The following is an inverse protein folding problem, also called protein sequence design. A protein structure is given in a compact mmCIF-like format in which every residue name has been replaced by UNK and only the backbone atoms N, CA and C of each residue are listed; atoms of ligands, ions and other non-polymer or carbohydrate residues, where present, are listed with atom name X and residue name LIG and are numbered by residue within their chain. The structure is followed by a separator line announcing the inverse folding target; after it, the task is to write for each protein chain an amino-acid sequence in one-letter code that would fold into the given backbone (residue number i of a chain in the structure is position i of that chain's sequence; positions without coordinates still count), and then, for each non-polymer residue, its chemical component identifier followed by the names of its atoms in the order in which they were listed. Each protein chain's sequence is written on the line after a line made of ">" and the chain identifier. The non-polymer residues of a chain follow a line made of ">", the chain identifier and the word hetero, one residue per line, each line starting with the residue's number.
data_IF_238352378753
#
_entry.id   IF_238352378753
#
_cell.length_a   1.000
_cell.length_b   1.000
_cell.length_c   1.000
_cell.angle_alpha   90.00
_cell.angle_beta   90.00
_cell.angle_gamma   90.00
#
_symmetry.space_group_name_H-M   'P 1'
#
loop_
_entity.id
_entity.type
_entity.pdbx_description
1 polymer ?
#
# COMPACT_ATOMS: atom_id res chain seq x y z
N UNK A 1 -21.13 -39.11 -24.18
CA UNK A 1 -21.02 -37.35 -24.62
C UNK A 1 -21.24 -36.76 -23.33
N UNK A 2 -20.01 -36.34 -22.75
CA UNK A 2 -19.59 -35.36 -21.24
C UNK A 2 -20.56 -34.30 -21.35
N UNK A 3 -20.94 -33.79 -20.14
CA UNK A 3 -20.41 -32.24 -19.84
C UNK A 3 -20.49 -32.11 -18.23
N UNK A 4 -18.94 -32.40 -17.61
CA UNK A 4 -18.58 -31.79 -16.45
C UNK A 4 -18.37 -30.27 -16.20
N UNK A 5 -19.83 -29.96 -16.09
CA UNK A 5 -19.39 -28.27 -15.71
C UNK A 5 -18.84 -27.90 -14.06
N UNK A 6 -17.36 -28.34 -14.59
CA UNK A 6 -16.48 -27.78 -13.24
C UNK A 6 -16.97 -26.52 -13.33
N UNK A 7 -17.26 -25.71 -12.31
CA UNK A 7 -17.22 -23.96 -12.80
C UNK A 7 -15.64 -23.83 -12.56
N UNK A 8 -15.40 -22.96 -13.68
CA UNK A 8 -14.01 -22.39 -13.60
C UNK A 8 -13.90 -21.50 -12.81
N UNK A 9 -13.13 -22.31 -12.01
CA UNK A 9 -12.75 -21.27 -10.29
C UNK A 9 -11.64 -20.15 -11.18
N UNK A 10 -12.42 -18.70 -11.49
CA UNK A 10 -12.20 -17.68 -12.20
C UNK A 10 -11.04 -17.39 -11.31
N UNK A 11 -9.75 -17.63 -11.62
CA UNK A 11 -8.37 -17.73 -10.95
C UNK A 11 -7.79 -16.41 -11.16
N UNK A 12 -8.86 -14.87 -11.19
CA UNK A 12 -8.59 -13.79 -11.14
C UNK A 12 -7.62 -12.78 -10.13
N UNK A 13 -7.28 -13.71 -8.98
CA UNK A 13 -6.45 -13.48 -7.66
C UNK A 13 -5.42 -13.99 -8.15
N UNK A 14 -4.79 -15.18 -9.15
CA UNK A 14 -3.48 -15.58 -9.23
C UNK A 14 -2.51 -14.66 -9.41
N UNK A 15 -2.87 -13.23 -10.50
CA UNK A 15 -2.03 -12.31 -10.74
C UNK A 15 -1.38 -11.20 -9.87
N UNK A 16 -1.92 -11.37 -8.43
CA UNK A 16 -1.43 -10.76 -7.55
C UNK A 16 -0.24 -11.49 -6.28
N UNK A 17 0.73 -12.37 -6.95
CA UNK A 17 1.59 -13.25 -6.94
C UNK A 17 2.37 -12.01 -5.60
N UNK A 18 1.90 -11.43 -4.73
CA UNK A 18 2.85 -10.66 -3.73
C UNK A 18 3.16 -11.04 -3.07
N UNK A 19 4.40 -11.22 -2.90
CA UNK A 19 5.52 -12.44 -1.66
C UNK A 19 5.32 -11.56 -0.64
N UNK A 20 5.33 -12.53 0.42
CA UNK A 20 5.09 -11.74 1.74
C UNK A 20 5.76 -10.64 2.58
N UNK A 21 7.00 -10.44 1.78
CA UNK A 21 7.86 -9.54 1.94
C UNK A 21 7.13 -8.39 0.59
N UNK A 22 6.42 -8.05 0.05
CA UNK A 22 5.88 -6.92 -0.56
C UNK A 22 4.67 -6.63 0.28
N UNK A 23 3.65 -7.65 0.71
CA UNK A 23 3.15 -6.90 1.57
C UNK A 23 3.29 -6.34 3.09
N UNK A 24 4.22 -6.99 3.69
CA UNK A 24 4.82 -5.86 4.39
C UNK A 24 5.23 -4.46 3.90
N UNK A 25 5.95 -4.19 3.30
CA UNK A 25 6.44 -2.93 2.57
C UNK A 25 5.31 -2.36 2.42
N UNK A 26 4.31 -2.93 1.82
CA UNK A 26 3.08 -2.56 1.23
C UNK A 26 2.38 -1.44 3.22
N UNK A 27 2.29 -2.85 3.93
CA UNK A 27 1.55 -2.15 5.18
C UNK A 27 2.32 -1.66 5.81
N UNK A 28 3.90 -1.20 5.75
CA UNK A 28 4.82 0.31 6.48
C UNK A 28 4.15 1.34 5.83
N UNK A 29 4.12 1.13 4.06
CA UNK A 29 3.56 2.18 3.79
C UNK A 29 2.42 2.90 3.89
N UNK A 30 1.49 1.90 4.51
CA UNK A 30 0.00 2.00 5.23
C UNK A 30 0.23 2.79 6.51
N UNK A 31 0.76 2.68 7.11
CA UNK A 31 1.27 2.89 8.39
C UNK A 31 1.70 4.08 7.90
N UNK A 32 3.23 4.63 7.34
CA UNK A 32 3.62 5.86 7.40
C UNK A 32 2.58 6.92 6.91
N UNK A 33 1.17 6.72 6.28
CA UNK A 33 0.07 7.34 5.45
C UNK A 33 -0.79 7.58 6.63
N UNK A 34 -1.20 6.59 7.56
CA UNK A 34 -1.73 7.23 8.95
C UNK A 34 -1.22 8.05 9.86
N UNK A 35 0.79 8.01 9.96
CA UNK A 35 0.73 8.47 10.79
C UNK A 35 1.00 10.00 10.38
N UNK A 36 1.44 9.92 8.89
CA UNK A 36 1.26 11.35 7.94
C UNK A 36 0.20 12.05 8.22
N UNK A 37 -1.37 11.43 8.91
CA UNK A 37 -2.12 12.26 8.75
C UNK A 37 -2.83 12.57 10.22
N UNK A 38 -2.01 11.57 11.31
CA UNK A 38 -2.64 12.00 12.44
C UNK A 38 -1.62 13.11 13.01
N UNK A 39 -0.07 13.03 12.29
CA UNK A 39 0.65 14.38 12.67
C UNK A 39 0.15 15.43 12.08
N UNK A 40 -0.73 15.44 11.04
CA UNK A 40 -1.84 16.67 10.74
C UNK A 40 -2.73 17.04 11.20
N UNK A 41 -3.22 16.24 11.58
CA UNK A 41 -4.65 16.20 12.65
C UNK A 41 -4.25 17.03 14.06
N UNK A 42 -3.05 16.13 14.83
CA UNK A 42 -2.74 17.03 16.02
C UNK A 42 -1.79 18.19 15.67
N UNK A 43 -1.29 18.51 14.82
CA UNK A 43 -0.90 19.79 14.53
C UNK A 43 -1.40 20.70 14.44
N UNK A 44 -1.01 22.08 14.50
CA UNK A 44 -1.71 23.15 14.49
C UNK A 44 -2.04 23.59 13.10
N UNK A 45 -2.95 24.02 11.79
CA UNK A 45 -3.04 24.23 10.76
C UNK A 45 -1.53 24.67 10.02
N UNK A 46 -0.78 25.71 10.84
CA UNK A 46 0.06 26.70 10.19
C UNK A 46 1.52 26.52 10.71
N UNK A 47 1.76 25.15 11.99
CA UNK A 47 2.89 24.25 12.30
C UNK A 47 3.55 23.71 11.50
N UNK A 48 4.73 23.76 11.12
CA UNK A 48 5.22 23.28 10.51
C UNK A 48 5.32 21.67 10.40
N UNK A 49 4.90 20.62 11.23
CA UNK A 49 4.55 19.70 11.57
C UNK A 49 3.61 19.29 10.38
N UNK A 50 2.21 19.97 10.35
CA UNK A 50 1.20 19.88 9.30
C UNK A 50 1.47 20.25 7.90
N UNK A 51 2.17 21.26 7.78
CA UNK A 51 2.63 22.44 6.28
C UNK A 51 3.66 21.48 5.90
N UNK A 52 4.77 20.72 6.60
CA UNK A 52 6.08 20.38 6.07
C UNK A 52 6.18 18.58 6.13
N UNK A 53 6.37 18.42 7.30
CA UNK A 53 6.19 17.14 7.98
C UNK A 53 5.57 15.73 8.04
N UNK A 54 4.14 16.09 8.04
CA UNK A 54 2.53 15.77 7.42
C UNK A 54 3.11 15.07 5.60
N UNK A 55 3.26 16.25 4.89
CA UNK A 55 3.21 15.82 3.26
C UNK A 55 3.98 15.31 3.03
N UNK A 56 5.38 15.66 3.69
CA UNK A 56 6.59 14.78 3.53
C UNK A 56 6.26 12.88 4.13
N UNK A 57 5.74 12.57 5.20
CA UNK A 57 5.55 11.73 5.42
C UNK A 57 4.22 10.86 4.31
N UNK A 58 3.44 11.69 3.96
CA UNK A 58 2.51 11.12 2.91
C UNK A 58 3.25 10.71 1.58
N UNK A 59 4.12 11.42 1.11
CA UNK A 59 4.53 11.52 -0.06
C UNK A 59 5.34 9.86 0.15
N UNK A 60 6.07 9.99 0.59
CA UNK A 60 7.30 8.71 0.93
C UNK A 60 6.31 7.57 1.39
N UNK A 61 4.86 7.45 1.77
CA UNK A 61 3.78 6.68 1.61
C UNK A 61 3.43 6.41 0.25
N UNK A 62 2.89 7.00 0.35
CA UNK A 62 2.09 7.11 -1.86
C UNK A 62 2.69 6.45 -2.59
N UNK A 63 4.28 6.98 -2.71
CA UNK A 63 4.70 7.64 -3.98
C UNK A 63 6.09 6.59 -3.55
N UNK A 64 6.60 6.45 -2.79
CA UNK A 64 7.84 5.53 -2.29
C UNK A 64 7.20 3.93 -1.99
N UNK A 65 6.57 3.79 -1.23
CA UNK A 65 6.55 2.62 0.12
C UNK A 65 4.89 1.62 -0.99
N UNK A 66 4.47 2.15 -1.56
CA UNK A 66 2.99 1.46 -2.09
C UNK A 66 3.59 1.61 -3.18
N UNK A 67 4.47 2.23 -4.27
CA UNK A 67 4.64 1.74 -5.49
C UNK A 67 6.23 0.65 -5.20
N UNK A 68 6.57 0.88 -4.14
CA UNK A 68 7.87 -0.29 -4.42
C UNK A 68 7.57 -1.28 -4.00
N UNK A 69 6.52 -1.50 -2.93
CA UNK A 69 6.16 -2.68 -2.43
C UNK A 69 5.25 -3.43 -3.84
N UNK A 70 4.23 -2.83 -4.76
CA UNK A 70 3.85 -3.17 -5.75
C UNK A 70 5.29 -3.87 -7.47
N UNK A 71 5.98 -3.01 -7.37
CA UNK A 71 6.85 -3.26 -8.16
C UNK A 71 8.21 -4.37 -7.78
N UNK A 72 8.13 -4.36 -6.72
CA UNK A 72 8.90 -5.77 -6.34
C UNK A 72 8.41 -6.85 -6.07
N UNK A 73 8.48 -7.51 -7.29
CA UNK A 73 8.43 -8.87 -7.56
C UNK A 73 9.70 -9.65 -7.76
N UNK A 74 9.66 -10.13 -5.94
CA UNK A 74 10.98 -10.78 -5.73
C UNK A 74 11.24 -12.37 -6.99
N UNK A 75 11.87 -12.52 -8.06
CA UNK A 75 11.86 -13.11 -9.26
C UNK A 75 11.51 -14.71 -9.35
#
# INVERSE_FOLDING_TARGET
>A
MGNQNNPEKIQLIEGWSFNKTNYIIFFIGVLFIIFGYIIMATGTVNSFQSLTLAPIMLFLGYIIFIPASLIYQEK
#
